data_IF_022144206773
#
_entry.id   IF_022144206773
#
_cell.length_a   1.000
_cell.length_b   1.000
_cell.length_c   1.000
_cell.angle_alpha   90.00
_cell.angle_beta   90.00
_cell.angle_gamma   90.00
#
_symmetry.space_group_name_H-M   'P 1'
#
loop_
_entity.id
_entity.type
_entity.pdbx_description
1 polymer ?
#
# COMPACT_ATOMS: atom_id res chain seq x y z
N UNK A 1 -0.78 31.57 28.41
CA UNK A 1 -0.78 31.52 27.17
C UNK A 1 -1.49 30.22 26.59
N UNK A 2 -2.59 30.27 26.41
CA UNK A 2 -3.41 28.76 26.53
C UNK A 2 -3.83 29.34 24.72
N UNK A 3 -2.94 28.20 23.79
CA UNK A 3 -2.73 28.60 22.55
C UNK A 3 -4.16 27.68 22.08
N UNK A 4 -4.94 28.48 20.90
CA UNK A 4 -6.43 28.25 20.70
C UNK A 4 -5.80 26.63 20.42
N UNK A 5 -6.28 25.68 20.77
CA UNK A 5 -5.82 24.15 20.44
C UNK A 5 -7.12 23.82 19.40
N UNK A 6 -7.03 24.47 17.91
CA UNK A 6 -8.68 24.05 17.03
C UNK A 6 -8.46 22.29 16.58
N UNK A 7 -9.46 21.87 17.24
CA UNK A 7 -9.50 19.96 16.94
C UNK A 7 -8.91 19.69 15.21
N UNK A 8 -9.33 20.47 14.49
CA UNK A 8 -8.89 20.51 13.28
C UNK A 8 -7.36 20.36 13.13
N UNK A 9 -6.68 20.54 13.75
CA UNK A 9 -4.75 20.77 13.69
C UNK A 9 -4.85 19.51 14.50
N UNK A 10 -5.27 18.81 15.75
CA UNK A 10 -4.82 17.48 15.79
C UNK A 10 -5.32 16.71 15.07
N UNK A 11 -6.66 16.64 14.85
CA UNK A 11 -6.83 15.48 13.90
C UNK A 11 -5.75 15.32 12.71
N UNK A 12 -5.32 16.79 11.81
CA UNK A 12 -4.15 16.62 11.12
C UNK A 12 -2.81 15.94 11.23
N UNK A 13 -2.40 16.15 12.49
CA UNK A 13 -1.08 15.64 12.71
C UNK A 13 -1.10 14.18 13.19
N UNK A 14 -2.62 13.78 13.65
CA UNK A 14 -2.51 12.19 13.84
C UNK A 14 -2.34 11.86 13.10
N UNK A 15 -3.27 12.13 11.96
CA UNK A 15 -3.35 11.36 10.46
C UNK A 15 -2.05 11.61 9.99
N UNK A 16 -1.00 12.54 9.74
CA UNK A 16 0.44 12.57 9.51
C UNK A 16 1.26 11.71 10.74
N UNK A 17 0.85 11.41 11.86
CA UNK A 17 1.88 10.15 12.94
C UNK A 17 1.46 9.31 12.46
N UNK A 18 0.19 8.57 11.91
CA UNK A 18 0.14 7.17 11.27
C UNK A 18 0.36 7.10 10.20
N UNK A 19 0.62 8.00 9.33
CA UNK A 19 1.17 7.63 8.17
C UNK A 19 2.70 7.51 8.21
N UNK A 20 3.71 7.90 9.03
CA UNK A 20 4.82 8.01 9.14
C UNK A 20 5.60 6.82 10.27
N UNK A 21 4.47 6.05 10.57
CA UNK A 21 5.06 4.45 11.16
C UNK A 21 5.71 3.87 10.08
N UNK A 22 5.89 4.02 9.02
CA UNK A 22 6.42 3.04 7.71
C UNK A 22 6.12 2.10 7.50
N UNK A 23 4.73 1.48 8.22
CA UNK A 23 4.43 0.14 8.48
C UNK A 23 3.58 0.17 6.78
N UNK A 24 2.65 1.10 6.34
CA UNK A 24 2.34 1.16 4.73
C UNK A 24 3.41 1.13 3.85
N UNK A 25 4.86 1.85 3.91
CA UNK A 25 5.95 1.45 3.44
C UNK A 25 6.21 0.20 3.20
N UNK A 26 6.61 -0.63 4.50
CA UNK A 26 6.43 -2.08 4.48
C UNK A 26 5.93 -3.23 3.72
N UNK A 27 4.58 -2.88 3.78
CA UNK A 27 3.55 -3.28 2.96
C UNK A 27 3.26 -3.40 1.60
N UNK A 28 4.13 -2.16 1.18
CA UNK A 28 4.35 -1.80 -0.16
C UNK A 28 5.38 -2.43 -0.86
N UNK A 29 6.13 -2.33 -0.38
CA UNK A 29 7.89 -2.86 -0.57
C UNK A 29 7.33 -4.49 -0.48
N UNK A 30 7.08 -5.00 0.66
CA UNK A 30 6.70 -6.26 0.42
C UNK A 30 5.41 -6.95 -0.87
N UNK A 31 4.67 -6.21 -1.05
CA UNK A 31 4.18 -6.55 -2.19
C UNK A 31 4.34 -6.33 -3.53
N UNK A 32 5.10 -5.31 -3.76
CA UNK A 32 6.65 -5.58 -4.94
C UNK A 32 7.44 -6.47 -5.16
N UNK A 33 7.88 -6.99 -3.94
CA UNK A 33 8.81 -8.87 -3.46
C UNK A 33 8.03 -9.49 -3.99
N UNK A 34 6.83 -9.68 -3.44
CA UNK A 34 5.86 -10.71 -3.97
C UNK A 34 5.43 -11.17 -4.97
N UNK A 35 5.54 -9.69 -5.93
CA UNK A 35 5.17 -9.73 -7.40
C UNK A 35 6.40 -9.92 -8.24
N UNK A 36 7.07 -9.67 -8.13
CA UNK A 36 8.92 -10.00 -8.76
C UNK A 36 9.01 -11.48 -8.40
N UNK A 37 8.79 -12.00 -7.09
CA UNK A 37 8.70 -13.47 -6.75
C UNK A 37 7.87 -14.42 -7.88
N UNK A 38 6.48 -14.21 -7.89
CA UNK A 38 5.77 -14.81 -8.69
C UNK A 38 5.80 -15.00 -9.69
N UNK A 39 6.36 -13.83 -10.68
CA UNK A 39 6.86 -14.28 -12.19
C UNK A 39 7.78 -15.21 -12.47
N UNK A 40 8.69 -14.98 -11.31
CA UNK A 40 9.46 -16.07 -10.70
C UNK A 40 9.17 -17.89 -10.56
N UNK A 41 8.24 -18.02 -9.80
CA UNK A 41 7.59 -19.39 -9.37
C UNK A 41 6.82 -19.33 -10.55
N UNK A 42 5.87 -18.99 -11.35
CA UNK A 42 5.16 -19.21 -12.76
C UNK A 42 6.03 -19.48 -13.50
N UNK A 43 7.23 -18.85 -13.78
CA UNK A 43 8.32 -19.22 -15.21
C UNK A 43 8.51 -20.88 -14.44
N UNK A 44 8.66 -21.22 -13.20
CA UNK A 44 9.41 -22.93 -12.90
C UNK A 44 8.43 -23.85 -12.64
N UNK A 45 6.90 -23.32 -13.12
CA UNK A 45 5.73 -24.46 -12.97
C UNK A 45 5.32 -24.23 -11.38
N UNK A 46 6.21 -23.61 -10.64
CA UNK A 46 6.21 -24.02 -9.36
C UNK A 46 5.36 -23.56 -8.28
N UNK A 47 4.27 -22.37 -8.80
CA UNK A 47 3.02 -22.10 -8.21
C UNK A 47 2.49 -21.57 -9.80
N UNK A 48 0.90 -21.33 -8.97
CA UNK A 48 -0.10 -20.67 -10.05
C UNK A 48 -0.05 -19.27 -9.91
N UNK A 49 -0.41 -18.26 -10.80
CA UNK A 49 -0.90 -17.27 -10.58
C UNK A 49 -1.66 -16.42 -9.44
N UNK A 50 -2.67 -17.22 -9.31
CA UNK A 50 -3.51 -17.23 -8.30
C UNK A 50 -2.70 -17.36 -6.59
N UNK A 51 -1.56 -17.55 -6.83
CA UNK A 51 -0.34 -17.59 -5.36
C UNK A 51 -0.62 -16.10 -4.82
N UNK A 52 0.03 -15.08 -5.89
CA UNK A 52 0.06 -13.96 -5.69
C UNK A 52 -0.96 -13.27 -4.73
N UNK A 53 -2.48 -13.59 -5.16
CA UNK A 53 -3.62 -13.10 -4.98
C UNK A 53 -3.50 -13.74 -3.05
N UNK A 54 -3.02 -14.91 -2.95
CA UNK A 54 -3.08 -15.16 -2.01
C UNK A 54 -2.42 -14.82 -1.25
N UNK A 55 -0.52 -14.10 -1.48
CA UNK A 55 -0.10 -13.62 -0.65
C UNK A 55 -0.28 -12.31 -0.90
N UNK A 56 -0.69 -11.39 -1.12
CA UNK A 56 -1.64 -10.09 -0.94
C UNK A 56 -2.25 -10.72 0.48
N UNK A 57 -3.39 -11.19 0.28
CA UNK A 57 -4.44 -11.25 1.29
C UNK A 57 -3.41 -11.69 2.88
N UNK A 58 -2.70 -12.66 2.33
CA UNK A 58 -1.87 -13.13 3.77
C UNK A 58 -1.15 -11.64 4.50
N UNK A 59 -0.75 -10.94 3.44
CA UNK A 59 0.24 -9.81 4.06
C UNK A 59 -0.63 -8.58 4.69
N UNK A 60 -2.15 -8.54 4.30
CA UNK A 60 -2.62 -7.67 4.96
C UNK A 60 -2.89 -7.94 6.75
N UNK A 61 -3.20 -9.05 6.70
CA UNK A 61 -3.36 -9.91 7.95
C UNK A 61 -2.05 -9.32 8.90
N UNK A 62 -0.57 -9.31 8.70
CA UNK A 62 0.35 -8.75 9.36
C UNK A 62 0.42 -7.12 9.85
N UNK A 63 -0.13 -7.03 7.96
CA UNK A 63 -0.27 -4.94 8.15
C UNK A 63 -1.24 -4.78 9.47
N UNK A 64 -2.28 -5.64 9.49
CA UNK A 64 -3.61 -4.95 10.17
C UNK A 64 -3.20 -5.12 11.78
N UNK A 65 -2.58 -6.09 11.64
CA UNK A 65 -1.45 -6.67 13.32
C UNK A 65 -0.67 -5.31 13.79
N UNK A 66 -0.24 -5.23 13.09
CA UNK A 66 1.08 -4.22 13.23
C UNK A 66 0.21 -2.85 13.21
N UNK A 67 -0.69 -2.11 12.32
CA UNK A 67 -1.79 -1.02 13.13
C UNK A 67 -2.22 -1.00 13.85
N UNK A 68 -3.24 -1.93 14.07
CA UNK A 68 -4.24 -2.57 15.52
C UNK A 68 -3.35 -2.02 16.50
N UNK A 69 -2.54 -3.30 16.91
CA UNK A 69 -1.82 -3.25 18.45
C UNK A 69 -0.82 -2.73 18.23
N UNK A 70 0.37 -2.64 17.63
CA UNK A 70 1.79 -1.93 17.84
C UNK A 70 1.60 -0.19 17.19
N UNK A 71 1.16 0.13 16.13
CA UNK A 71 1.28 1.54 15.89
C UNK A 71 0.02 2.42 17.00
N UNK A 72 -1.15 2.23 16.75
CA UNK A 72 -2.62 2.88 16.69
C UNK A 72 -2.35 3.26 18.04
N UNK A 73 -2.35 2.23 19.04
CA UNK A 73 -2.49 2.23 20.45
C UNK A 73 -1.10 3.22 21.22
N UNK A 74 0.24 3.81 20.05
CA UNK A 74 1.20 4.36 20.76
C UNK A 74 0.72 6.01 20.42
N UNK A 75 0.13 6.05 19.55
CA UNK A 75 0.13 7.52 19.32
C UNK A 75 -1.38 8.18 20.05
N UNK A 76 -2.16 7.27 20.44
CA UNK A 76 -3.07 7.76 21.27
C UNK A 76 -4.30 7.70 20.66
N UNK A 77 -5.79 7.20 21.17
CA UNK A 77 -7.07 7.02 20.70
C UNK A 77 -7.89 8.38 21.06
N UNK A 78 -7.38 9.03 19.85
CA UNK A 78 -8.19 10.24 19.67
C UNK A 78 -9.80 9.90 18.30
N UNK A 79 -11.05 10.08 19.09
CA UNK A 79 -12.04 9.68 18.46
C UNK A 79 -11.71 10.86 17.14
N UNK A 80 -11.72 10.27 16.05
CA UNK A 80 -11.95 11.65 15.13
C UNK A 80 -13.32 11.67 14.93
N UNK A 81 -13.66 13.24 14.88
CA UNK A 81 -15.17 13.39 14.50
C UNK A 81 -15.29 12.32 12.99
N UNK A 82 -16.87 11.72 13.05
CA UNK A 82 -17.16 11.59 11.36
C UNK A 82 -16.63 12.41 10.48
N UNK A 83 -16.07 12.02 8.97
CA UNK A 83 -15.56 12.65 8.34
C UNK A 83 -17.17 13.27 7.59
N UNK A 84 -17.17 14.90 7.25
CA UNK A 84 -18.19 15.62 6.61
C UNK A 84 -18.54 14.94 5.85
N UNK A 85 -20.57 14.77 5.59
CA UNK A 85 -20.57 13.85 4.74
C UNK A 85 -20.47 13.94 3.24
N UNK A 86 -19.88 14.83 2.46
CA UNK A 86 -19.30 15.16 1.26
C UNK A 86 -17.95 14.43 0.98
N UNK A 87 -17.68 14.49 1.87
CA UNK A 87 -15.50 13.39 1.62
C UNK A 87 -15.87 12.09 2.10
N UNK A 88 -17.00 11.45 2.87
CA UNK A 88 -17.44 10.52 3.78
C UNK A 88 -17.95 10.08 2.02
N UNK A 89 -19.42 10.34 1.35
CA UNK A 89 -19.40 9.84 0.27
C UNK A 89 -18.57 9.77 -0.82
N UNK A 90 -17.74 10.74 -1.19
CA UNK A 90 -16.68 11.07 -1.97
C UNK A 90 -16.17 9.34 -2.11
N UNK A 91 -15.29 9.06 -0.67
CA UNK A 91 -14.87 8.17 0.11
C UNK A 91 -15.89 6.62 -0.19
N UNK A 92 -16.71 6.36 -0.33
CA UNK A 92 -17.59 5.65 -0.13
C UNK A 92 -17.81 5.28 -1.81
N UNK A 93 -17.58 6.22 -2.64
CA UNK A 93 -17.98 6.31 -4.11
C UNK A 93 -16.61 5.86 -4.85
N UNK A 94 -15.63 6.42 -4.47
CA UNK A 94 -14.43 5.65 -4.42
C UNK A 94 -13.74 4.06 -4.30
N UNK A 95 -14.43 3.63 -3.18
CA UNK A 95 -14.06 2.21 -2.63
C UNK A 95 -15.30 0.81 -3.38
N UNK A 96 -16.51 1.86 -4.05
CA UNK A 96 -17.22 1.23 -4.75
C UNK A 96 -16.66 0.66 -6.08
N UNK A 97 -16.49 2.10 -6.53
CA UNK A 97 -15.72 2.03 -7.62
C UNK A 97 -14.69 1.24 -8.18
N UNK A 98 -13.75 1.65 -7.30
CA UNK A 98 -12.16 0.37 -7.01
C UNK A 98 -13.01 -0.82 -7.00
N UNK A 99 -14.22 -1.15 -5.91
CA UNK A 99 -14.07 -2.69 -5.86
C UNK A 99 -15.12 -3.20 -7.46
N UNK A 100 -16.06 -2.17 -7.88
CA UNK A 100 -16.70 -2.22 -9.17
C UNK A 100 -15.42 -2.89 -10.45
N UNK A 101 -14.64 -1.68 -10.50
CA UNK A 101 -13.66 -1.84 -11.16
C UNK A 101 -12.71 -2.97 -11.41
N UNK A 102 -12.23 -3.62 -9.90
CA UNK A 102 -11.35 -4.73 -9.80
C UNK A 102 -11.94 -6.28 -9.78
N UNK A 103 -13.69 -5.92 -9.50
CA UNK A 103 -14.15 -7.06 -10.22
C UNK A 103 -14.66 -7.25 -11.29
N UNK A 104 -14.63 -6.42 -12.23
CA UNK A 104 -14.58 -6.50 -13.56
C UNK A 104 -13.73 -6.88 -14.32
N UNK A 105 -12.93 -6.19 -13.97
CA UNK A 105 -11.64 -6.64 -14.51
C UNK A 105 -10.89 -8.04 -14.15
N UNK A 106 -10.85 -8.89 -12.82
CA UNK A 106 -11.03 -9.87 -12.56
C UNK A 106 -11.79 -10.97 -13.33
N UNK A 107 -13.30 -10.67 -13.73
CA UNK A 107 -14.70 -11.01 -14.14
C UNK A 107 -13.76 -11.43 -15.59
N UNK A 108 -12.70 -10.31 -16.60
CA UNK A 108 -12.47 -9.77 -17.58
C UNK A 108 -11.31 -11.03 -17.93
N UNK A 109 -10.05 -11.19 -16.86
CA UNK A 109 -9.43 -12.37 -17.36
C UNK A 109 -9.94 -14.17 -16.56
N UNK A 110 -10.97 -13.57 -15.97
CA UNK A 110 -11.98 -15.31 -15.88
C UNK A 110 -12.91 -15.49 -16.76
N UNK A 111 -13.34 -15.16 -17.68
CA UNK A 111 -14.04 -15.06 -18.62
C UNK A 111 -13.63 -14.89 -19.90
N UNK A 112 -12.01 -15.00 -19.70
CA UNK A 112 -11.02 -15.65 -20.94
C UNK A 112 -11.51 -16.28 -21.68
N UNK A 113 -13.02 -16.63 -22.65
CA UNK A 113 -13.12 -17.57 -23.27
C UNK A 113 -12.36 -17.42 -24.78
N UNK A 114 -12.42 -18.36 -25.39
CA UNK A 114 -11.84 -18.13 -27.07
C UNK A 114 -11.89 -17.33 -27.90
N UNK A 115 -12.88 -16.14 -27.43
CA UNK A 115 -13.12 -15.22 -28.25
C UNK A 115 -12.34 -14.01 -28.38
N UNK A 116 -11.42 -14.18 -26.81
CA UNK A 116 -10.63 -13.03 -26.28
C UNK A 116 -9.22 -13.56 -26.12
N UNK A 117 -8.46 -14.37 -26.70
CA UNK A 117 -7.39 -15.08 -26.48
C UNK A 117 -6.71 -14.99 -27.30
N UNK A 118 -7.13 -14.24 -28.82
CA UNK A 118 -6.15 -13.34 -29.47
C UNK A 118 -5.77 -12.23 -29.61
N UNK A 119 -5.91 -11.20 -28.65
CA UNK A 119 -5.77 -10.23 -28.49
C UNK A 119 -5.56 -10.30 -27.15
N UNK A 120 -3.65 -10.20 -26.83
CA UNK A 120 -2.71 -9.61 -25.81
C UNK A 120 -3.48 -8.11 -25.49
N UNK A 121 -4.11 -7.86 -24.87
CA UNK A 121 -4.24 -6.56 -24.25
C UNK A 121 -3.16 -5.80 -23.35
N UNK A 122 -1.80 -6.02 -24.29
CA UNK A 122 -0.63 -5.14 -23.80
C UNK A 122 -1.20 -3.57 -24.10
N UNK A 123 -1.02 -3.41 -22.39
CA UNK A 123 -1.51 -1.57 -22.27
C UNK A 123 -0.37 -0.99 -22.46
N UNK A 124 0.37 0.03 -23.18
CA UNK A 124 1.12 0.87 -23.75
C UNK A 124 1.75 1.34 -22.31
N UNK A 125 3.30 0.93 -21.74
CA UNK A 125 3.77 1.52 -20.95
C UNK A 125 3.42 2.78 -20.63
N UNK A 126 3.14 3.58 -21.18
CA UNK A 126 3.06 5.00 -20.70
C UNK A 126 1.62 5.17 -19.78
N UNK A 127 0.77 4.26 -20.55
CA UNK A 127 -0.55 4.24 -20.31
C UNK A 127 -0.44 3.58 -18.55
N UNK A 128 0.37 2.32 -18.25
CA UNK A 128 0.57 1.81 -17.11
C UNK A 128 1.74 2.73 -16.24
N UNK A 129 2.69 3.35 -16.84
CA UNK A 129 3.34 4.15 -15.94
C UNK A 129 1.98 5.33 -15.45
N UNK A 130 1.28 6.02 -16.01
CA UNK A 130 0.53 6.98 -15.52
C UNK A 130 -0.79 6.26 -15.13
N UNK A 131 -1.18 4.78 -15.01
CA UNK A 131 -2.11 4.85 -14.06
C UNK A 131 -1.44 3.99 -12.78
N UNK A 132 -0.30 4.25 -12.46
CA UNK A 132 0.33 3.40 -11.26
C UNK A 132 0.20 5.02 -10.56
N UNK A 133 1.00 6.24 -10.82
CA UNK A 133 1.28 7.57 -10.53
C UNK A 133 -0.36 8.24 -10.34
N UNK A 134 -1.06 8.01 -11.06
CA UNK A 134 -1.94 8.82 -10.64
C UNK A 134 -3.43 8.04 -9.59
N UNK A 135 -2.90 6.40 -9.64
CA UNK A 135 -3.22 5.59 -8.50
C UNK A 135 -2.99 6.40 -7.20
N UNK A 136 -1.72 6.02 -7.29
CA UNK A 136 -0.75 6.51 -5.60
C UNK A 136 -0.73 7.66 -5.60
N UNK A 137 -0.65 8.43 -6.25
CA UNK A 137 -0.74 10.00 -6.48
C UNK A 137 -1.98 10.57 -5.94
N UNK A 138 -2.96 10.02 -6.29
CA UNK A 138 -4.54 10.62 -6.18
C UNK A 138 -4.87 10.50 -4.49
N UNK A 139 -4.41 8.91 -4.45
CA UNK A 139 -5.23 7.96 -3.31
C UNK A 139 -3.92 8.98 -2.18
N UNK A 140 -2.97 9.40 -2.43
CA UNK A 140 -1.68 9.90 -1.76
C UNK A 140 -2.21 11.56 -1.40
N UNK A 141 -2.54 12.17 -2.22
CA UNK A 141 -3.05 13.32 -2.18
C UNK A 141 -4.23 13.39 -1.52
N UNK A 142 -5.03 12.66 -1.76
CA UNK A 142 -6.70 12.90 -1.15
C UNK A 142 -6.39 12.40 0.82
N UNK A 143 -5.24 11.48 0.97
CA UNK A 143 -4.96 11.46 2.37
C UNK A 143 -3.87 11.92 3.04
N UNK A 144 -3.14 12.65 1.93
CA UNK A 144 -1.98 13.97 2.52
C UNK A 144 -0.69 13.50 2.65
N UNK A 145 -0.29 11.98 2.42
CA UNK A 145 0.80 10.65 2.42
C UNK A 145 1.74 11.03 0.90
N UNK A 146 2.68 11.54 1.57
CA UNK A 146 3.35 12.32 0.12
C UNK A 146 4.56 10.75 0.16
N UNK A 147 3.98 9.67 0.59
CA UNK A 147 5.19 8.67 0.79
C UNK A 147 4.62 7.69 -0.55
N UNK A 148 3.37 8.17 -0.58
CA UNK A 148 2.10 7.27 -1.53
C UNK A 148 2.35 8.05 -2.49
N UNK A 149 2.82 8.80 -2.35
CA UNK A 149 3.18 9.71 -4.31
C UNK A 149 4.40 9.69 -4.75
N UNK A 150 5.56 8.85 -3.69
CA UNK A 150 6.67 8.32 -4.06
C UNK A 150 6.53 6.93 -4.23
N UNK A 151 5.78 5.94 -3.43
CA UNK A 151 5.34 4.61 -3.95
C UNK A 151 4.78 4.15 -5.42
N UNK A 152 4.09 5.15 -5.90
CA UNK A 152 2.89 5.65 -7.33
C UNK A 152 4.46 5.67 -7.99
N UNK A 153 5.21 6.51 -8.09
CA UNK A 153 6.57 6.92 -8.91
C UNK A 153 7.28 5.40 -9.07
N UNK A 154 7.72 4.60 -8.00
CA UNK A 154 8.53 3.67 -8.35
C UNK A 154 7.61 2.37 -8.90
N UNK A 155 6.21 2.19 -8.39
CA UNK A 155 5.62 1.07 -8.76
C UNK A 155 5.35 1.81 -10.36
N UNK A 156 5.27 3.00 -10.62
CA UNK A 156 5.04 3.77 -12.59
C UNK A 156 6.18 3.39 -13.31
N UNK A 157 7.80 3.56 -12.34
CA UNK A 157 8.85 3.30 -13.48
C UNK A 157 9.01 1.93 -13.24
N UNK A 158 8.86 0.61 -12.18
CA UNK A 158 9.18 -0.17 -12.25
C UNK A 158 8.55 -1.34 -13.12
N UNK A 159 7.00 -0.98 -13.30
CA UNK A 159 6.63 -1.74 -13.77
C UNK A 159 6.81 -1.90 -15.46
N UNK A 160 6.28 -0.88 -15.97
CA UNK A 160 6.06 -0.61 -17.66
C UNK A 160 8.01 -0.91 -18.07
N UNK A 161 9.59 -1.03 -16.70
CA UNK A 161 10.88 -1.38 -17.60
C UNK A 161 10.11 -2.69 -17.32
N UNK A 162 9.76 -3.25 -16.57
CA UNK A 162 9.91 -5.23 -16.62
C UNK A 162 9.03 -5.29 -17.33
N UNK A 163 8.42 -4.59 -18.27
CA UNK A 163 8.07 -5.07 -19.34
C UNK A 163 8.33 -5.07 -20.47
N UNK A 164 8.94 -3.82 -20.64
CA UNK A 164 10.23 -3.76 -21.83
C UNK A 164 11.21 -4.32 -21.71
N UNK A 165 11.54 -4.98 -20.95
CA UNK A 165 12.90 -5.84 -21.26
C UNK A 165 12.63 -7.24 -21.34
N UNK A 166 10.95 -6.87 -21.93
CA UNK A 166 10.27 -9.29 -22.24
C UNK A 166 11.26 -9.56 -21.26
N UNK A 167 9.94 -10.14 -20.80
CA UNK A 167 10.31 -11.60 -19.58
C UNK A 167 9.81 -12.82 -20.26
N UNK A 168 10.38 -12.70 -21.32
CA UNK A 168 9.77 -13.96 -22.10
C UNK A 168 10.75 -15.13 -21.71
N UNK A 169 12.05 -14.89 -21.25
CA UNK A 169 13.35 -16.43 -21.15
C UNK A 169 13.50 -15.83 -20.08
N UNK A 170 14.22 -17.11 -19.72
CA UNK A 170 14.92 -17.66 -18.83
C UNK A 170 16.39 -16.27 -18.21
N UNK A 171 16.36 -15.44 -18.80
CA UNK A 171 17.44 -14.89 -18.46
C UNK A 171 16.98 -13.21 -18.41
N UNK A 172 15.78 -13.30 -18.07
CA UNK A 172 15.11 -11.96 -17.75
C UNK A 172 14.39 -11.95 -16.20
N UNK A 173 14.44 -13.54 -15.53
CA UNK A 173 14.52 -13.34 -14.36
C UNK A 173 15.53 -12.02 -13.17
N UNK A 174 16.46 -12.44 -13.45
CA UNK A 174 16.85 -11.49 -12.29
C UNK A 174 16.74 -10.16 -13.00
N UNK A 175 16.38 -9.77 -14.25
CA UNK A 175 15.92 -8.57 -14.52
C UNK A 175 14.53 -8.11 -13.68
N UNK A 176 13.85 -8.71 -13.72
CA UNK A 176 13.20 -8.52 -12.90
C UNK A 176 12.84 -8.23 -11.22
N UNK A 177 13.49 -9.29 -11.04
CA UNK A 177 14.46 -9.21 -9.51
C UNK A 177 14.69 -7.94 -9.67
N UNK A 178 15.50 -7.15 -10.03
CA UNK A 178 16.47 -5.98 -10.26
C UNK A 178 15.37 -4.99 -10.53
N UNK A 179 14.36 -4.67 -11.28
CA UNK A 179 13.69 -3.83 -11.43
C UNK A 179 12.35 -3.58 -10.59
N UNK A 180 12.07 -4.64 -9.94
CA UNK A 180 10.71 -4.82 -8.88
C UNK A 180 10.90 -4.69 -8.30
N UNK A 181 11.73 -6.51 -7.74
CA UNK A 181 12.33 -6.72 -6.44
C UNK A 181 12.98 -5.80 -5.59
N UNK A 182 13.86 -5.06 -6.21
CA UNK A 182 14.96 -4.25 -5.69
C UNK A 182 14.61 -2.52 -5.01
N UNK A 183 13.52 -2.10 -6.02
CA UNK A 183 12.80 -1.21 -5.61
C UNK A 183 11.67 -1.50 -4.04
N UNK A 184 11.47 -2.64 -4.16
CA UNK A 184 10.41 -3.14 -3.05
C UNK A 184 11.19 -3.38 -1.98
N UNK A 185 12.50 -4.14 -2.13
CA UNK A 185 13.49 -3.94 -0.83
C UNK A 185 13.32 -3.09 -0.19
N UNK A 186 14.00 -1.49 -1.18
CA UNK A 186 14.39 -0.49 -0.59
C UNK A 186 13.40 0.26 -0.13
N UNK A 187 11.51 0.25 -0.63
CA UNK A 187 11.15 0.40 0.40
C UNK A 187 10.68 -0.14 1.76
N UNK A 188 10.93 -1.48 1.93
CA UNK A 188 10.61 -2.08 2.43
C UNK A 188 11.82 -1.64 3.97
N UNK A 189 13.18 -1.33 3.04
CA UNK A 189 14.09 -1.32 4.45
C UNK A 189 14.22 0.34 5.06
N UNK A 190 13.13 1.20 3.94
CA UNK A 190 12.96 2.86 3.90
C UNK A 190 11.41 2.42 5.49
N UNK A 191 10.80 1.93 5.24
CA UNK A 191 9.70 1.62 5.79
C UNK A 191 9.70 1.04 7.35
N UNK A 192 11.18 0.03 7.46
CA UNK A 192 11.69 -0.53 8.93
C UNK A 192 12.21 0.30 9.57
N UNK A 193 12.65 1.45 9.21
CA UNK A 193 13.81 2.50 9.67
C UNK A 193 12.82 3.56 10.32
N UNK A 194 11.69 3.99 9.52
CA UNK A 194 10.92 4.63 9.93
C UNK A 194 10.18 3.97 10.94
N UNK A 195 9.73 2.77 10.80
CA UNK A 195 9.09 1.90 12.12
C UNK A 195 9.92 2.12 13.06
N UNK A 196 11.23 1.55 13.20
CA UNK A 196 12.25 1.82 14.35
C UNK A 196 11.84 2.80 15.14
N UNK A 197 12.26 3.76 14.22
CA UNK A 197 12.29 5.53 14.38
C UNK A 197 11.28 6.07 15.17
N UNK A 198 9.93 5.48 14.78
CA UNK A 198 8.59 5.39 15.06
C UNK A 198 8.55 5.05 16.68
N UNK A 199 8.81 3.42 16.56
CA UNK A 199 8.64 2.98 18.44
C UNK A 199 9.56 3.41 19.19
N UNK A 200 10.55 4.45 18.39
CA UNK A 200 11.35 4.90 19.85
C UNK A 200 10.98 6.45 20.02
N UNK A 201 10.68 6.65 19.30
CA UNK A 201 9.59 8.33 19.57
C UNK A 201 8.62 8.22 20.40
N UNK A 202 7.58 6.91 20.40
CA UNK A 202 6.50 6.97 20.67
C UNK A 202 6.56 5.33 22.02
N UNK A 203 7.49 5.28 22.73
CA UNK A 203 7.60 3.84 23.71
C UNK A 203 5.85 3.83 23.97
N UNK A 204 5.87 2.53 24.48
CA UNK A 204 4.41 2.36 25.07
C UNK A 204 4.88 3.04 26.31
N UNK A 205 3.94 4.02 26.23
CA UNK A 205 3.40 4.57 27.54
C UNK A 205 2.51 3.10 28.40
N UNK A 206 3.51 3.11 29.86
CA UNK A 206 2.20 2.48 30.62
C UNK A 206 0.91 2.61 30.78
N UNK A 207 0.07 2.21 30.09
CA UNK A 207 -1.49 2.90 30.11
C UNK A 207 -1.79 2.81 31.94
N UNK A 208 -1.07 2.04 32.00
CA UNK A 208 -1.68 1.90 33.72
C UNK A 208 -1.38 3.08 34.60
N UNK A 209 -0.44 4.17 34.53
CA UNK A 209 -0.43 4.94 35.49
C UNK A 209 -1.38 6.38 35.50
N UNK A 210 -2.39 6.29 34.04
CA UNK A 210 -2.96 7.16 34.58
C UNK A 210 -4.82 6.38 34.59
N UNK A 211 -5.00 5.22 34.55
CA UNK A 211 -6.28 4.68 35.11
C UNK A 211 -5.90 4.80 36.58
N UNK A 212 -4.79 4.54 37.26
CA UNK A 212 -5.27 4.81 38.79
C UNK A 212 -5.35 6.47 39.29
N UNK A 213 -5.53 7.35 38.72
CA UNK A 213 -5.43 8.65 39.16
C UNK A 213 -6.84 9.33 39.05
N UNK A 214 -7.99 8.12 38.11
CA UNK A 214 -9.60 8.63 37.28
C UNK A 214 -9.81 8.26 38.77
N UNK A 215 -9.82 7.70 39.46
CA UNK A 215 -10.81 7.26 40.73
C UNK A 215 -10.61 7.97 42.22
N UNK A 216 -10.65 9.33 42.51
CA UNK A 216 -10.86 10.12 42.98
C UNK A 216 -11.43 11.08 43.04
#
# INVERSE_FOLDING_TARGET
>A
MQENYKPKNIEKRLIYLQSRDGVLDIFFGCMLMAAALSDTFTYYNWAEPWYIRFMIIILMVPFLLVKVFLTTPRIGYVKMKPVAGGRKQLLILLTIFGIVLTTLLLAATLLKGPLLSNHEFSLSPVVEFAFWIFLFGFIGWLMGLYSLIAVGLIFGFAWPIAGMIGLDSIASLPAELFTVGLPGFVIAGIGIIRLIKFLRMFPRQNLKANFEHGEQ
#
